data_IF_317213768984
#
_entry.id   IF_317213768984
#
_cell.length_a   1.000
_cell.length_b   1.000
_cell.length_c   1.000
_cell.angle_alpha   90.00
_cell.angle_beta   90.00
_cell.angle_gamma   90.00
#
_symmetry.space_group_name_H-M   'P 1'
#
loop_
_entity.id
_entity.type
_entity.pdbx_description
1 polymer ?
#
# COMPACT_ATOMS: atom_id res chain seq x y z
N UNK A 1 -9.90 29.70 13.25
CA UNK A 1 -8.67 29.80 12.15
C UNK A 1 -8.31 28.24 12.39
N UNK A 2 -7.13 27.91 12.46
CA UNK A 2 -5.94 26.89 12.34
C UNK A 2 -6.91 25.58 12.48
N UNK A 3 -7.51 25.36 13.72
CA UNK A 3 -8.51 24.29 14.58
C UNK A 3 -9.44 23.89 13.18
N UNK A 4 -9.86 24.92 12.68
CA UNK A 4 -11.43 24.70 11.61
C UNK A 4 -10.43 24.06 10.57
N UNK A 5 -9.58 24.72 10.05
CA UNK A 5 -8.78 24.08 8.57
C UNK A 5 -8.26 22.96 8.72
N UNK A 6 -7.94 22.33 10.34
CA UNK A 6 -7.96 20.88 10.32
C UNK A 6 -8.96 20.03 10.57
N UNK A 7 -9.77 20.33 10.94
CA UNK A 7 -11.07 20.17 11.06
C UNK A 7 -11.45 19.80 9.76
N UNK A 8 -11.58 20.88 8.20
CA UNK A 8 -11.89 20.59 7.37
C UNK A 8 -10.68 19.83 6.81
N UNK A 9 -9.68 19.41 6.96
CA UNK A 9 -8.60 18.70 6.02
C UNK A 9 -9.03 17.29 6.71
N UNK A 10 -9.61 16.99 7.83
CA UNK A 10 -9.74 15.31 8.07
C UNK A 10 -10.77 14.99 7.65
N UNK A 11 -12.13 16.07 7.40
CA UNK A 11 -13.29 15.69 6.78
C UNK A 11 -12.96 15.22 5.69
N UNK A 12 -12.40 15.97 4.60
CA UNK A 12 -12.05 15.59 3.78
C UNK A 12 -11.44 14.35 3.43
N UNK A 13 -10.14 14.20 4.63
CA UNK A 13 -9.17 12.85 4.05
C UNK A 13 -10.03 11.39 4.68
N UNK A 14 -11.02 11.98 5.60
CA UNK A 14 -11.69 10.39 6.00
C UNK A 14 -12.80 9.84 4.65
N UNK A 15 -13.13 10.31 4.08
CA UNK A 15 -13.44 9.94 2.51
C UNK A 15 -12.37 9.51 1.65
N UNK A 16 -11.12 9.73 2.13
CA UNK A 16 -10.39 9.09 0.85
C UNK A 16 -9.29 7.67 1.17
N UNK A 17 -9.37 6.61 0.53
CA UNK A 17 -9.08 5.73 1.13
C UNK A 17 -7.10 5.86 0.79
N UNK A 18 -6.73 6.39 2.29
CA UNK A 18 -5.40 5.83 2.29
C UNK A 18 -4.68 4.74 1.99
N UNK A 19 -3.34 5.16 1.97
CA UNK A 19 -2.40 3.58 1.79
C UNK A 19 -2.32 3.02 3.33
N UNK A 20 -2.29 1.72 2.77
CA UNK A 20 -2.74 0.70 4.01
C UNK A 20 -1.34 -0.52 4.11
N UNK A 21 -1.58 -1.39 4.79
CA UNK A 21 -0.25 -2.45 4.77
C UNK A 21 -1.25 -3.67 5.04
N UNK A 22 -0.45 -4.55 3.47
CA UNK A 22 -1.48 -5.53 3.41
C UNK A 22 -0.25 -6.46 3.08
N UNK A 23 -0.32 -7.75 2.94
CA UNK A 23 -0.15 -9.08 2.70
C UNK A 23 -0.28 -9.80 1.79
N UNK A 24 1.03 -10.02 0.85
CA UNK A 24 1.08 -10.34 -0.35
C UNK A 24 0.59 -11.82 -0.43
N UNK A 25 -0.27 -12.32 -0.88
CA UNK A 25 -0.80 -13.40 -1.41
C UNK A 25 -0.77 -14.10 -2.14
N UNK A 26 -0.25 -13.37 -3.54
CA UNK A 26 -0.47 -13.91 -4.91
C UNK A 26 0.13 -12.89 -5.90
N UNK A 27 1.63 -13.52 -6.39
CA UNK A 27 2.09 -12.53 -7.78
C UNK A 27 1.99 -13.31 -8.95
N UNK A 28 1.11 -12.75 -9.58
CA UNK A 28 1.49 -13.41 -11.56
C UNK A 28 2.10 -12.23 -12.05
N UNK A 29 3.22 -13.32 -12.75
CA UNK A 29 4.42 -12.36 -13.78
C UNK A 29 4.31 -12.94 -14.88
N UNK A 30 3.25 -14.11 -15.54
CA UNK A 30 3.51 -14.48 -16.87
C UNK A 30 2.69 -13.78 -17.73
N UNK A 31 1.97 -12.35 -17.42
CA UNK A 31 1.50 -11.41 -18.24
C UNK A 31 2.27 -10.03 -18.68
N UNK A 32 1.68 -9.53 -19.55
CA UNK A 32 2.44 -8.13 -20.05
C UNK A 32 2.60 -7.11 -19.16
N UNK A 33 2.32 -7.24 -17.59
CA UNK A 33 2.68 -6.65 -16.33
C UNK A 33 2.27 -7.57 -15.48
N UNK A 34 3.40 -7.23 -14.74
CA UNK A 34 3.29 -7.98 -12.99
C UNK A 34 2.22 -7.73 -12.30
N UNK A 35 0.61 -8.82 -11.70
CA UNK A 35 -0.24 -8.16 -10.97
C UNK A 35 0.21 -9.05 -9.88
N UNK A 36 -0.48 -8.34 -8.77
CA UNK A 36 -0.26 -8.55 -7.21
C UNK A 36 -1.33 -8.61 -6.62
N UNK A 37 -1.76 -9.70 -5.86
CA UNK A 37 -2.91 -9.94 -5.07
C UNK A 37 -2.81 -9.64 -3.59
N UNK A 38 -3.30 -9.32 -2.42
CA UNK A 38 -3.01 -8.65 -1.25
C UNK A 38 -4.03 -8.84 -0.18
N UNK A 39 -4.11 -9.13 0.87
CA UNK A 39 -4.64 -9.33 2.21
C UNK A 39 -4.31 -8.17 2.82
N UNK A 40 -5.54 -7.06 3.09
CA UNK A 40 -5.32 -5.72 4.08
C UNK A 40 -5.40 -6.27 5.16
N UNK A 41 -4.63 -5.58 6.76
CA UNK A 41 -5.17 -5.68 7.97
C UNK A 41 -6.54 -5.37 7.95
N UNK A 42 -7.16 -4.54 7.77
CA UNK A 42 -8.62 -4.58 8.13
C UNK A 42 -9.56 -5.23 7.16
N UNK A 43 -9.06 -6.47 6.36
CA UNK A 43 -9.87 -7.17 5.56
C UNK A 43 -10.06 -6.80 4.21
N UNK A 44 -10.23 -5.54 3.64
CA UNK A 44 -10.24 -5.26 2.34
C UNK A 44 -8.91 -6.08 1.55
N UNK A 45 -9.37 -6.46 0.39
CA UNK A 45 -8.52 -7.54 -0.46
C UNK A 45 -8.36 -7.06 -1.92
N UNK A 46 -6.62 -6.96 -2.32
CA UNK A 46 -6.65 -6.69 -3.59
C UNK A 46 -6.59 -7.60 -4.45
N UNK A 47 -7.32 -7.18 -5.77
CA UNK A 47 -7.41 -8.48 -6.36
C UNK A 47 -6.26 -7.64 -8.05
N UNK A 48 -5.54 -8.20 -8.60
CA UNK A 48 -4.68 -8.39 -9.80
C UNK A 48 -4.22 -6.62 -10.19
N UNK A 49 -3.77 -6.13 -8.92
CA UNK A 49 -2.81 -5.14 -8.68
C UNK A 49 -1.74 -5.05 -9.50
N UNK A 50 -1.71 -3.96 -10.48
CA UNK A 50 -0.21 -3.65 -11.10
C UNK A 50 0.97 -3.64 -9.92
N UNK A 51 1.75 -4.26 -9.60
CA UNK A 51 3.05 -4.25 -9.39
C UNK A 51 4.02 -3.44 -10.11
N UNK A 52 4.19 -2.02 -9.77
CA UNK A 52 4.82 -1.18 -9.88
C UNK A 52 6.60 -1.37 -9.15
N UNK A 53 7.29 -1.70 -10.35
CA UNK A 53 8.94 -1.33 -10.34
C UNK A 53 9.29 -0.76 -10.90
N UNK A 54 10.46 -0.31 -10.51
CA UNK A 54 11.18 0.66 -10.89
C UNK A 54 11.78 -0.10 -12.79
N UNK A 55 12.31 0.94 -13.78
CA UNK A 55 12.60 0.27 -14.96
C UNK A 55 13.90 -0.83 -14.77
N UNK A 56 13.69 -2.25 -15.54
CA UNK A 56 14.94 -2.59 -15.29
C UNK A 56 14.85 -3.69 -14.33
N UNK A 57 14.06 -3.75 -12.88
CA UNK A 57 13.57 -4.71 -11.98
C UNK A 57 12.90 -5.14 -12.35
N UNK A 58 12.58 -6.80 -12.07
CA UNK A 58 11.27 -7.67 -12.14
C UNK A 58 11.57 -8.63 -10.78
N UNK A 59 10.99 -7.93 -9.76
CA UNK A 59 11.08 -8.83 -8.49
C UNK A 59 9.57 -9.85 -8.39
N UNK A 60 10.16 -11.07 -8.31
CA UNK A 60 8.69 -12.21 -8.30
C UNK A 60 9.12 -12.73 -6.66
N UNK A 61 8.26 -11.92 -6.03
CA UNK A 61 8.35 -12.36 -4.45
C UNK A 61 7.33 -13.22 -3.89
N UNK A 62 7.86 -14.44 -3.66
CA UNK A 62 6.73 -15.21 -2.62
C UNK A 62 6.03 -14.62 -1.58
N UNK A 63 4.75 -15.63 -1.59
CA UNK A 63 3.69 -15.36 -0.98
C UNK A 63 4.07 -15.36 0.67
N UNK A 64 3.50 -13.94 1.53
CA UNK A 64 3.63 -13.17 2.48
C UNK A 64 5.94 -13.12 2.86
N UNK A 65 6.15 -12.94 1.67
CA UNK A 65 7.21 -12.14 1.58
C UNK A 65 7.53 -10.38 1.68
N UNK A 66 6.27 -10.15 1.24
CA UNK A 66 6.18 -8.89 1.59
C UNK A 66 5.06 -8.28 2.25
N UNK A 67 5.60 -7.56 3.62
CA UNK A 67 4.24 -6.28 3.87
C UNK A 67 5.25 -5.17 3.93
N UNK A 68 4.35 -5.13 2.80
CA UNK A 68 4.43 -3.09 2.08
C UNK A 68 4.00 -3.24 0.89
N UNK A 69 2.44 -2.33 0.81
CA UNK A 69 2.91 -0.80 -0.03
C UNK A 69 1.77 0.22 0.55
N UNK A 70 2.72 1.42 0.83
CA UNK A 70 2.11 2.66 1.41
C UNK A 70 2.68 2.98 2.26
N UNK A 71 3.73 3.02 3.02
CA UNK A 71 4.42 4.15 4.47
C UNK A 71 5.76 4.60 3.70
N UNK A 72 5.20 5.89 2.58
CA UNK A 72 6.38 6.86 2.41
C UNK A 72 6.37 7.63 3.88
N UNK A 73 7.30 7.43 4.25
CA UNK A 73 8.21 8.34 5.61
C UNK A 73 6.73 8.75 6.34
N UNK A 74 6.83 7.84 7.54
CA UNK A 74 6.37 8.39 8.64
C UNK A 74 6.60 7.47 10.05
N UNK A 75 8.61 7.60 9.87
CA UNK A 75 8.62 6.69 11.13
C UNK A 75 8.08 7.10 12.43
N UNK A 76 7.84 7.19 13.50
CA UNK A 76 7.31 7.50 14.77
C UNK A 76 9.16 7.76 15.41
N UNK A 77 9.41 9.42 15.84
CA UNK A 77 10.41 9.82 16.04
C UNK A 77 11.17 8.90 17.59
N UNK A 78 10.89 7.94 18.40
CA UNK A 78 10.85 7.56 19.56
C UNK A 78 10.76 6.06 19.21
N UNK A 79 12.45 5.30 18.35
CA UNK A 79 12.52 3.95 18.94
C UNK A 79 14.08 3.79 18.51
N UNK A 80 15.42 4.33 18.64
CA UNK A 80 16.57 3.85 18.49
C UNK A 80 17.26 4.69 17.46
#
# INVERSE_FOLDING_TARGET
MWHEVDQRIRRAFSNVRQGFRAVLTHVDSDGGVQAAQADALAGERLQDAELFQHYGYTSNPRRAAWRWCCRWAAAPATAW
#
